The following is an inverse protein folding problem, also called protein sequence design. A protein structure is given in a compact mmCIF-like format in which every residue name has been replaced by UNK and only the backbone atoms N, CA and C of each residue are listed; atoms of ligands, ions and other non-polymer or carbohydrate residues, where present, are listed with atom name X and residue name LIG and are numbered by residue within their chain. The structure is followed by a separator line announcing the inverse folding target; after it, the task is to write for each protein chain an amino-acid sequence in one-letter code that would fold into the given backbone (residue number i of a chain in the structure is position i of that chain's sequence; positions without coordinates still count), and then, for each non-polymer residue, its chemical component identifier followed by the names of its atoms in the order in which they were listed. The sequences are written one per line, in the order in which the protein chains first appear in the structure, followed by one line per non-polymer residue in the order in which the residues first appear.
data_IF_626591488944
#
_entry.id   IF_626591488944
#
_cell.length_a   1.000
_cell.length_b   1.000
_cell.length_c   1.000
_cell.angle_alpha   90.00
_cell.angle_beta   90.00
_cell.angle_gamma   90.00
#
_symmetry.space_group_name_H-M   'P 1'
#
loop_
_entity.id
_entity.type
_entity.pdbx_description
1 polymer ?
#
# COMPACT_ATOMS: atom_id res chain seq x y z
N UNK A 1 15.40 -3.05 -15.55
CA UNK A 1 14.49 -2.54 -14.34
C UNK A 1 13.34 -2.25 -14.61
N UNK A 2 11.99 -2.77 -15.24
CA UNK A 2 10.61 -2.40 -15.59
C UNK A 2 10.16 -2.18 -14.33
N UNK A 3 8.97 -0.95 -14.89
CA UNK A 3 8.66 -0.24 -13.96
C UNK A 3 7.05 -0.46 -14.40
N UNK A 4 5.96 -0.66 -13.51
CA UNK A 4 4.62 -1.20 -14.25
C UNK A 4 4.01 -0.12 -14.20
N UNK A 5 3.97 0.96 -13.93
CA UNK A 5 3.09 2.33 -13.52
C UNK A 5 3.71 3.64 -14.14
N UNK A 6 4.04 3.82 -15.36
CA UNK A 6 4.69 5.24 -15.62
C UNK A 6 3.45 6.19 -15.56
N UNK A 7 4.17 7.40 -15.50
CA UNK A 7 2.91 8.50 -15.30
C UNK A 7 1.88 8.83 -16.18
N UNK A 8 0.54 9.06 -15.63
CA UNK A 8 -0.71 9.27 -17.14
C UNK A 8 -0.80 7.28 -17.24
N UNK A 9 -0.35 6.32 -16.70
CA UNK A 9 -0.69 5.12 -17.03
C UNK A 9 -2.29 5.01 -16.22
N UNK A 10 -3.17 4.10 -16.90
CA UNK A 10 -4.43 4.18 -15.92
C UNK A 10 -4.19 2.17 -15.32
N UNK A 11 -5.08 2.43 -14.18
CA UNK A 11 -4.89 1.43 -13.26
C UNK A 11 -5.74 1.36 -12.75
N UNK A 12 -6.59 -0.25 -12.38
CA UNK A 12 -7.37 -0.38 -11.36
C UNK A 12 -6.95 0.24 -9.90
N UNK A 13 -8.37 0.38 -9.05
CA UNK A 13 -8.14 0.12 -7.85
C UNK A 13 -9.20 -0.82 -7.05
N UNK A 14 -8.79 -1.59 -6.19
CA UNK A 14 -9.64 -2.30 -5.41
C UNK A 14 -9.75 -1.40 -3.90
N UNK A 15 -10.33 -0.91 -4.02
CA UNK A 15 -10.77 -0.04 -2.31
C UNK A 15 -10.94 -1.38 -1.32
N UNK A 16 -10.30 -1.15 -0.22
CA UNK A 16 -10.09 -1.91 0.79
C UNK A 16 -11.14 -1.23 1.94
N UNK A 17 -10.44 -0.09 2.41
CA UNK A 17 -10.89 0.89 3.38
C UNK A 17 -10.66 2.51 2.89
N UNK A 18 -11.57 3.13 3.80
CA UNK A 18 -10.92 4.60 3.71
C UNK A 18 -10.72 4.83 5.16
N UNK A 19 -9.53 5.64 5.38
CA UNK A 19 -9.07 5.52 6.81
C UNK A 19 -9.94 7.07 7.56
N UNK A 20 -9.02 7.50 8.95
CA UNK A 20 -10.06 8.20 9.68
C UNK A 20 -9.54 9.52 8.84
N UNK A 21 -8.87 10.08 8.38
CA UNK A 21 -8.37 11.15 7.27
C UNK A 21 -8.80 11.01 6.22
N UNK A 22 -9.81 10.47 5.61
CA UNK A 22 -10.57 10.41 4.35
C UNK A 22 -9.89 9.69 3.07
N UNK A 23 -8.75 9.45 3.24
CA UNK A 23 -8.31 8.43 2.07
C UNK A 23 -8.29 7.14 2.30
N UNK A 24 -8.50 7.37 0.66
CA UNK A 24 -8.94 5.05 -0.02
C UNK A 24 -6.94 4.54 0.43
N UNK A 25 -7.73 3.67 1.12
CA UNK A 25 -6.40 2.51 1.19
C UNK A 25 -7.35 1.26 0.29
N UNK A 26 -5.92 0.70 -0.69
CA UNK A 26 -6.44 -0.25 -1.87
C UNK A 26 -5.34 -0.95 -2.24
N UNK A 27 -5.87 -2.02 -3.09
CA UNK A 27 -4.67 -2.51 -3.90
C UNK A 27 -5.00 -1.80 -5.38
N UNK A 28 -3.54 -1.54 -5.57
CA UNK A 28 -3.41 -1.16 -7.10
C UNK A 28 -3.08 -2.29 -8.12
N UNK A 29 -3.46 -2.39 -9.64
CA UNK A 29 -3.51 -3.23 -10.23
C UNK A 29 -3.34 -2.80 -11.47
N UNK A 30 -2.21 -3.05 -12.46
CA UNK A 30 -1.70 -2.81 -13.31
C UNK A 30 -1.37 -3.24 -13.98
N UNK A 31 -1.99 -4.31 -15.55
CA UNK A 31 -2.15 -5.32 -16.42
C UNK A 31 -2.29 -6.38 -15.61
N UNK A 32 -3.09 -6.66 -15.13
CA UNK A 32 -3.31 -7.49 -13.96
C UNK A 32 -1.99 -7.98 -12.70
N UNK A 33 -1.28 -6.79 -12.93
CA UNK A 33 -0.27 -7.23 -11.61
C UNK A 33 -0.70 -6.16 -10.31
N UNK A 34 -0.52 -6.79 -8.72
CA UNK A 34 -0.49 -6.06 -7.98
C UNK A 34 0.87 -5.00 -7.45
N UNK A 35 0.64 -4.11 -7.87
CA UNK A 35 1.59 -3.15 -7.74
C UNK A 35 2.19 -2.82 -6.11
N UNK A 36 1.57 -2.92 -5.16
CA UNK A 36 1.65 -2.74 -3.97
C UNK A 36 3.16 -4.13 -3.83
N UNK A 37 2.32 -5.00 -4.09
CA UNK A 37 3.54 -6.62 -3.66
C UNK A 37 4.72 -6.17 -4.50
N UNK A 38 4.58 -5.83 -6.02
CA UNK A 38 6.06 -5.78 -6.49
C UNK A 38 6.50 -4.66 -5.92
N UNK A 39 6.35 -3.64 -5.85
CA UNK A 39 7.13 -2.40 -4.61
C UNK A 39 7.42 -2.89 -3.38
N UNK A 40 7.15 -3.98 -3.05
CA UNK A 40 7.35 -4.57 -1.58
C UNK A 40 8.93 -5.34 -2.71
N UNK A 41 8.85 -6.51 -3.10
CA UNK A 41 9.44 -7.56 -3.84
C UNK A 41 10.71 -6.64 -4.47
N UNK A 42 10.45 -5.77 -4.33
CA UNK A 42 11.60 -4.61 -5.18
C UNK A 42 11.80 -4.12 -4.26
N UNK A 43 11.92 -4.04 -3.27
CA UNK A 43 12.61 -3.10 -1.76
C UNK A 43 12.30 -2.09 -2.15
N UNK A 44 11.00 -1.23 -2.39
CA UNK A 44 10.65 -0.16 -2.64
C UNK A 44 9.76 0.01 -0.98
N UNK A 45 9.20 -0.42 -0.49
CA UNK A 45 8.41 -0.48 0.58
C UNK A 45 8.76 -1.47 1.56
N UNK A 46 8.28 -1.14 2.81
CA UNK A 46 8.15 -2.50 3.95
C UNK A 46 6.87 -2.76 4.17
N UNK A 47 6.42 -3.59 4.58
CA UNK A 47 5.20 -4.69 4.64
C UNK A 47 5.07 -4.07 6.61
N UNK A 48 3.94 -3.51 6.84
CA UNK A 48 3.39 -3.26 7.99
C UNK A 48 2.60 -4.31 8.32
N UNK A 49 3.18 -5.08 9.40
CA UNK A 49 2.78 -6.08 9.59
C UNK A 49 1.16 -5.82 10.47
N UNK A 50 1.39 -4.83 11.30
CA UNK A 50 0.08 -4.39 11.67
C UNK A 50 -1.27 -4.24 11.02
N UNK A 51 -0.96 -4.37 10.07
CA UNK A 51 -2.42 -3.88 9.01
C UNK A 51 -2.27 -4.73 7.62
N UNK A 52 -1.11 -5.76 7.34
CA UNK A 52 -1.05 -6.50 6.49
C UNK A 52 -1.50 -7.69 6.99
N UNK A 53 -2.18 -8.49 6.62
CA UNK A 53 -2.72 -10.11 6.53
C UNK A 53 -2.45 -10.68 5.54
N UNK A 54 -2.54 -10.30 4.35
CA UNK A 54 -2.15 -10.89 2.71
C UNK A 54 -0.54 -11.84 3.28
N UNK A 55 -0.44 -12.97 3.40
CA UNK A 55 0.89 -13.44 2.90
C UNK A 55 1.72 -13.28 2.10
N UNK A 56 1.17 -12.97 0.95
CA UNK A 56 1.91 -12.46 -0.80
C UNK A 56 3.33 -11.33 -0.61
N UNK A 57 2.34 -10.22 0.87
CA UNK A 57 3.57 -9.37 1.09
C UNK A 57 4.49 -9.76 1.73
N UNK A 58 4.32 -10.73 3.01
CA UNK A 58 5.31 -11.37 3.13
C UNK A 58 6.83 -11.91 2.28
N UNK A 59 5.88 -13.21 1.11
CA UNK A 59 6.46 -13.72 0.72
C UNK A 59 8.00 -12.71 0.05
N UNK A 60 6.82 -11.86 -0.90
CA UNK A 60 7.28 -10.50 -1.47
C UNK A 60 8.39 -9.60 -0.57
N UNK A 61 8.17 -9.89 0.75
CA UNK A 61 9.44 -9.39 1.77
C UNK A 61 10.50 -9.78 1.81
N UNK A 62 10.51 -11.24 2.10
CA UNK A 62 12.05 -12.47 2.02
C UNK A 62 12.21 -12.33 0.69
N UNK A 63 11.46 -11.92 -0.30
CA UNK A 63 12.51 -12.01 -1.28
C UNK A 63 13.27 -10.85 -1.71
N UNK A 64 12.81 -9.69 -1.34
CA UNK A 64 13.51 -8.66 -1.68
C UNK A 64 14.83 -8.48 -0.49
N UNK A 65 14.73 -9.08 0.44
CA UNK A 65 15.68 -9.04 1.55
C UNK A 65 16.70 -10.39 1.49
N UNK A 66 16.08 -11.32 1.32
CA UNK A 66 17.26 -12.69 0.22
C UNK A 66 18.77 -11.86 -0.54
N UNK A 67 17.45 -11.05 -1.49
CA UNK A 67 18.47 -10.06 -2.77
C UNK A 67 18.75 -9.03 -2.63
N UNK A 68 18.79 -8.49 -0.96
CA UNK A 68 19.63 -7.38 -0.68
C UNK A 68 18.78 -5.98 -1.51
N UNK A 69 17.57 -6.03 -1.70
CA UNK A 69 16.85 -5.11 -3.07
C UNK A 69 16.55 -4.12 -1.55
N UNK A 70 16.33 -2.82 -2.54
CA UNK A 70 16.42 -1.79 -1.97
C UNK A 70 16.40 -1.03 -0.57
N UNK A 71 15.44 -0.68 0.22
CA UNK A 71 15.46 -0.42 2.03
C UNK A 71 16.17 -1.87 2.16
N UNK A 72 16.75 -2.96 1.69
CA UNK A 72 17.47 -3.98 2.23
C UNK A 72 18.51 -4.39 2.05
N UNK A 73 18.95 -3.77 1.24
CA UNK A 73 20.45 -3.29 0.68
C UNK A 73 21.28 -3.34 1.71
N UNK A 74 20.95 -2.42 3.22
CA UNK A 74 21.34 -2.19 4.24
C UNK A 74 20.87 -2.59 5.72
N UNK A 75 21.28 -3.05 6.78
CA UNK A 75 19.99 -3.27 7.46
C UNK A 75 19.91 -1.51 8.55
N UNK A 76 18.82 -1.90 9.23
CA UNK A 76 18.50 -0.59 9.42
C UNK A 76 16.79 0.15 9.71
N UNK A 77 16.87 0.97 10.28
CA UNK A 77 15.27 1.53 10.87
C UNK A 77 14.41 2.01 9.13
N UNK A 78 14.97 2.47 8.45
CA UNK A 78 14.54 2.04 6.63
C UNK A 78 13.79 0.87 6.72
N UNK A 79 13.63 -0.24 7.23
CA UNK A 79 13.46 -1.40 7.21
C UNK A 79 11.61 -1.36 7.77
N UNK A 80 11.44 -0.57 8.93
CA UNK A 80 10.66 -0.03 9.58
C UNK A 80 11.02 1.10 10.04
N UNK A 81 10.02 1.92 8.85
CA UNK A 81 9.89 3.24 9.40
C UNK A 81 8.71 3.84 10.46
N UNK A 82 7.84 2.54 10.64
CA UNK A 82 7.16 3.01 12.01
C UNK A 82 7.82 3.55 13.33
N UNK A 83 8.97 2.50 13.50
CA UNK A 83 9.86 2.66 14.29
C UNK A 83 10.75 4.06 14.73
N UNK A 84 11.10 4.59 13.15
CA UNK A 84 11.67 5.62 13.36
C UNK A 84 10.60 7.07 13.76
N UNK A 85 9.21 6.81 13.10
CA UNK A 85 8.20 7.95 14.12
C UNK A 85 7.96 8.06 14.85
N UNK A 86 8.12 6.78 15.80
CA UNK A 86 7.60 6.55 17.20
C UNK A 86 9.16 7.11 18.20
N UNK A 87 9.83 7.69 17.91
CA UNK A 87 11.19 7.99 18.16
C UNK A 87 11.59 9.43 18.77
N UNK A 88 11.26 10.10 17.71
CA UNK A 88 10.99 11.58 17.81
C UNK A 88 9.75 12.62 17.71
N UNK A 89 9.67 13.28 18.76
CA UNK A 89 8.79 14.20 18.58
C UNK A 89 7.91 14.28 19.68
N UNK A 90 7.16 14.45 20.21
CA UNK A 90 6.38 14.76 21.59
C UNK A 90 5.20 14.15 20.99
N UNK A 91 4.79 12.85 21.67
CA UNK A 91 3.61 11.71 21.57
C UNK A 91 2.33 12.97 21.18
N UNK A 92 2.23 13.29 19.79
CA UNK A 92 0.90 13.10 19.44
C UNK A 92 0.33 11.72 18.85
N UNK A 93 -0.18 10.92 19.99
CA UNK A 93 -0.58 9.68 19.44
C UNK A 93 -1.53 10.75 18.11
N UNK A 94 -1.07 8.78 16.85
CA UNK A 94 -1.62 8.77 15.79
C UNK A 94 -3.27 8.08 16.80
N UNK A 95 -4.17 8.39 16.61
CA UNK A 95 -5.42 7.86 17.10
C UNK A 95 -5.26 6.62 17.05
N UNK A 96 -5.65 5.98 18.30
CA UNK A 96 -5.31 4.26 18.47
C UNK A 96 -5.85 3.51 17.06
N UNK A 97 -5.22 2.93 16.14
CA UNK A 97 -5.60 2.38 15.17
C UNK A 97 -6.93 1.60 15.63
N UNK A 98 -8.28 1.60 15.22
CA UNK A 98 -9.29 0.62 15.16
C UNK A 98 -9.00 -0.37 14.39
N UNK A 99 -9.63 -1.56 14.50
CA UNK A 99 -9.39 -2.47 13.94
C UNK A 99 -10.54 -2.05 11.96
N UNK A 100 -10.20 -2.45 10.58
CA UNK A 100 -10.88 -2.02 9.85
C UNK A 100 -11.99 -2.42 10.29
N UNK A 101 -13.23 -1.56 10.73
CA UNK A 101 -14.64 -2.00 10.52
C UNK A 101 -15.04 -3.05 9.66
N UNK A 102 -15.57 -4.14 10.01
CA UNK A 102 -16.08 -4.49 9.26
C UNK A 102 -17.53 -3.48 8.69
N UNK A 103 -17.48 -3.19 7.23
CA UNK A 103 -19.20 -2.17 6.86
C UNK A 103 -20.23 -3.11 7.01
N UNK A 104 -21.18 -2.33 8.20
CA UNK A 104 -22.61 -2.48 8.20
C UNK A 104 -23.13 -1.10 7.74
N UNK A 105 -23.28 -1.20 6.83
CA UNK A 105 -24.46 0.06 6.53
C UNK A 105 -24.56 1.46 5.83
N UNK A 106 -24.81 1.13 4.72
CA UNK A 106 -25.50 2.01 3.48
C UNK A 106 -24.71 3.23 3.09
N UNK A 107 -24.69 2.83 1.56
CA UNK A 107 -25.03 4.01 0.27
C UNK A 107 -23.74 5.08 -0.23
N UNK A 108 -23.82 5.32 -1.59
CA UNK A 108 -24.34 4.78 -2.50
C UNK A 108 -22.99 4.60 -3.63
N UNK A 109 -23.73 4.15 -4.90
CA UNK A 109 -23.13 3.56 -6.25
C UNK A 109 -22.43 5.06 -6.52
N UNK A 110 -21.22 5.04 -6.72
CA UNK A 110 -20.82 5.84 -8.03
C UNK A 110 -20.42 5.30 -8.62
N UNK A 111 -21.04 5.55 -9.87
CA UNK A 111 -21.17 4.84 -11.52
C UNK A 111 -19.64 5.88 -12.36
N UNK A 112 -19.06 4.95 -12.09
CA UNK A 112 -17.73 6.16 -13.14
C UNK A 112 -18.06 5.91 -14.29
N UNK A 113 -19.12 6.34 -15.01
CA UNK A 113 -18.97 6.44 -16.53
C UNK A 113 -18.55 8.00 -16.96
N UNK A 114 -17.23 7.18 -17.28
CA UNK A 114 -16.35 8.71 -18.47
C UNK A 114 -16.76 7.94 -19.78
N UNK A 115 -17.46 8.49 -20.32
CA UNK A 115 -17.83 8.12 -21.93
C UNK A 115 -16.46 8.09 -22.97
N UNK A 116 -16.85 6.99 -23.84
CA UNK A 116 -16.06 7.40 -24.98
C UNK A 116 -16.31 8.82 -25.86
N UNK A 117 -15.46 9.15 -26.56
CA UNK A 117 -15.48 10.25 -26.96
C UNK A 117 -14.58 10.79 -28.02
N UNK A 118 -14.16 10.51 -28.73
CA UNK A 118 -13.20 10.56 -30.02
C UNK A 118 -12.84 11.98 -30.13
N UNK A 119 -12.25 12.62 -30.61
CA UNK A 119 -11.00 12.60 -31.55
C UNK A 119 -9.83 13.00 -31.68
#
# INVERSE_FOLDING_TARGET
MRWYVPAGSVVDLETVTTDRYGRIVGVLFARGVRVNVEMVRQGFAAVYERYCADPAYYQAREEARAAGRGIWAVPGLQQRPWEWRHRGAGFIPLPKPQPLKPLLLLQPSFDFRHRSGII
#
